data_IF_993888469499
#
_entry.id   IF_993888469499
#
_cell.length_a   1.000
_cell.length_b   1.000
_cell.length_c   1.000
_cell.angle_alpha   90.00
_cell.angle_beta   90.00
_cell.angle_gamma   90.00
#
_symmetry.space_group_name_H-M   'P 1'
#
loop_
_entity.id
_entity.type
_entity.pdbx_description
1 polymer ?
#
# COMPACT_ATOMS: atom_id res chain seq x y z
N UNK A 1 -37.30 22.54 -2.45
CA UNK A 1 -35.97 22.15 -2.82
C UNK A 1 -35.48 20.67 -2.82
N UNK A 2 -35.89 20.14 -3.60
CA UNK A 2 -35.59 18.14 -3.58
C UNK A 2 -34.05 18.69 -4.49
N UNK A 3 -32.90 17.94 -3.12
CA UNK A 3 -31.82 17.66 -3.84
C UNK A 3 -31.71 16.34 -4.44
N UNK A 4 -31.17 16.39 -5.62
CA UNK A 4 -31.45 15.23 -5.99
C UNK A 4 -29.60 14.58 -6.18
N UNK A 5 -29.33 14.08 -4.67
CA UNK A 5 -28.00 13.76 -4.87
C UNK A 5 -27.82 12.51 -6.48
N UNK A 6 -27.10 13.22 -7.41
CA UNK A 6 -26.39 12.70 -8.69
C UNK A 6 -25.88 11.56 -7.91
N UNK A 7 -25.38 10.41 -7.06
CA UNK A 7 -24.84 9.02 -6.79
C UNK A 7 -24.09 8.50 -8.45
N UNK A 8 -23.14 9.44 -8.83
CA UNK A 8 -22.18 8.62 -9.85
C UNK A 8 -21.66 7.44 -9.82
N UNK A 9 -23.15 6.47 -10.38
CA UNK A 9 -22.57 5.51 -10.33
C UNK A 9 -20.95 5.00 -11.50
N UNK A 10 -20.11 4.95 -11.07
CA UNK A 10 -18.88 4.40 -11.77
C UNK A 10 -19.18 3.03 -12.68
N UNK A 11 -19.67 3.06 -13.49
CA UNK A 11 -19.53 1.34 -14.25
C UNK A 11 -18.13 1.32 -14.59
N UNK A 12 -18.29 -0.04 -13.38
CA UNK A 12 -16.58 -0.76 -13.83
C UNK A 12 -16.67 -1.70 -14.83
N UNK A 13 -15.72 -1.18 -15.84
CA UNK A 13 -15.47 -2.23 -16.72
C UNK A 13 -15.31 -3.22 -16.79
N UNK A 14 -16.00 -4.76 -17.53
CA UNK A 14 -16.50 -5.80 -16.90
C UNK A 14 -14.94 -5.92 -17.91
N UNK A 15 -13.53 -7.08 -17.11
CA UNK A 15 -12.41 -7.40 -17.58
C UNK A 15 -12.31 -8.60 -18.04
N UNK A 16 -11.47 -8.83 -18.84
CA UNK A 16 -11.20 -10.19 -18.82
C UNK A 16 -9.90 -10.42 -17.69
N UNK A 17 -10.33 -11.51 -17.20
CA UNK A 17 -9.75 -11.97 -16.46
C UNK A 17 -8.43 -12.57 -16.20
N UNK A 18 -7.30 -12.37 -15.39
CA UNK A 18 -5.92 -12.54 -15.64
C UNK A 18 -5.32 -13.32 -14.58
N UNK A 19 -4.54 -14.56 -15.09
CA UNK A 19 -3.96 -15.04 -13.60
C UNK A 19 -2.73 -14.12 -13.47
N UNK A 20 -2.19 -13.30 -14.14
CA UNK A 20 -1.00 -12.78 -13.43
C UNK A 20 -1.40 -11.36 -12.63
N UNK A 21 -2.57 -11.01 -12.96
CA UNK A 21 -3.29 -9.81 -12.27
C UNK A 21 -3.75 -10.52 -10.59
N UNK A 22 -4.14 -11.85 -11.01
CA UNK A 22 -4.76 -12.33 -9.37
C UNK A 22 -3.71 -12.61 -8.89
N UNK A 23 -2.62 -13.46 -9.14
CA UNK A 23 -1.20 -13.50 -8.62
C UNK A 23 -0.77 -12.50 -8.03
N UNK A 24 -0.47 -11.18 -8.06
CA UNK A 24 -0.50 -10.20 -8.49
C UNK A 24 -0.71 -9.38 -6.50
N UNK A 25 -2.36 -9.66 -7.24
CA UNK A 25 -3.28 -9.18 -5.61
C UNK A 25 -2.89 -10.01 -4.89
N UNK A 26 -2.92 -11.32 -4.94
CA UNK A 26 -2.70 -12.51 -4.11
C UNK A 26 -1.61 -12.00 -3.30
N UNK A 27 -0.17 -11.99 -3.83
CA UNK A 27 0.82 -11.81 -3.56
C UNK A 27 0.91 -10.45 -2.74
N UNK A 28 0.04 -9.29 -2.64
CA UNK A 28 -0.03 -7.97 -1.88
C UNK A 28 -0.78 -8.36 -0.97
N UNK A 29 -1.69 -9.33 -0.75
CA UNK A 29 -2.85 -9.64 0.39
C UNK A 29 -2.29 -10.83 1.22
N UNK A 30 -1.29 -11.54 1.35
CA UNK A 30 -0.52 -12.51 1.73
C UNK A 30 0.70 -12.05 2.34
N UNK A 31 0.91 -10.23 2.40
CA UNK A 31 1.97 -9.78 3.09
C UNK A 31 1.54 -8.77 4.51
N UNK A 32 2.11 -8.68 5.16
CA UNK A 32 2.27 -7.30 6.61
C UNK A 32 3.00 -6.65 6.36
N UNK A 33 3.53 -6.64 5.10
CA UNK A 33 4.80 -5.45 4.54
C UNK A 33 4.24 -5.11 3.74
N UNK A 34 4.49 -3.35 3.09
CA UNK A 34 3.88 -2.42 2.07
C UNK A 34 4.95 -2.72 0.87
N UNK A 35 4.76 -3.93 -0.10
CA UNK A 35 5.58 -4.23 -1.35
C UNK A 35 6.08 -2.90 -2.00
N UNK A 36 6.78 -2.72 -2.66
CA UNK A 36 7.02 -2.04 -3.89
C UNK A 36 7.05 -3.22 -5.38
N UNK A 37 7.10 -2.57 -6.31
CA UNK A 37 6.57 -3.41 -7.45
C UNK A 37 7.72 -4.42 -8.12
N UNK A 38 9.20 -3.43 -7.69
CA UNK A 38 10.03 -5.02 -7.60
C UNK A 38 10.62 -5.84 -6.61
N UNK A 39 9.73 -5.68 -5.43
CA UNK A 39 9.57 -7.04 -4.24
C UNK A 39 8.54 -8.08 -5.06
N UNK A 40 7.46 -7.21 -5.28
CA UNK A 40 6.31 -8.18 -6.15
C UNK A 40 6.85 -9.04 -7.21
N UNK A 41 7.66 -8.35 -8.20
CA UNK A 41 8.52 -9.05 -9.24
C UNK A 41 9.07 -10.14 -8.97
N UNK A 42 9.93 -9.63 -8.08
CA UNK A 42 10.94 -10.90 -7.15
C UNK A 42 10.16 -12.09 -6.69
N UNK A 43 9.17 -11.74 -5.80
CA UNK A 43 8.39 -13.32 -5.36
C UNK A 43 7.94 -13.70 -6.08
N UNK A 44 7.28 -12.93 -7.16
CA UNK A 44 6.11 -14.11 -8.57
C UNK A 44 7.32 -14.91 -9.67
N UNK A 45 8.53 -14.25 -9.70
CA UNK A 45 9.23 -14.68 -11.02
C UNK A 45 9.08 -15.91 -10.87
N UNK A 46 10.06 -16.56 -9.75
CA UNK A 46 9.94 -17.83 -9.76
C UNK A 46 8.76 -18.79 -9.91
N UNK A 47 7.43 -18.72 -9.65
CA UNK A 47 6.29 -19.26 -10.41
C UNK A 47 6.04 -18.76 -11.27
N UNK A 48 6.14 -17.42 -12.17
CA UNK A 48 5.89 -17.32 -13.34
C UNK A 48 7.43 -16.72 -14.41
N UNK A 49 7.53 -17.33 -15.22
CA UNK A 49 8.74 -17.39 -15.40
C UNK A 49 8.75 -16.05 -17.07
N UNK A 50 7.61 -16.10 -17.45
CA UNK A 50 7.81 -15.00 -18.75
C UNK A 50 7.21 -13.44 -17.67
N UNK A 51 6.74 -13.52 -16.71
CA UNK A 51 6.39 -12.16 -15.98
C UNK A 51 7.48 -10.93 -16.00
N UNK A 52 7.20 -9.57 -16.70
CA UNK A 52 8.05 -8.75 -16.93
C UNK A 52 7.53 -7.76 -15.71
N UNK A 53 8.61 -7.02 -14.90
CA UNK A 53 8.36 -5.88 -14.42
C UNK A 53 7.48 -4.39 -14.80
N UNK A 54 7.48 -4.29 -16.14
CA UNK A 54 6.54 -3.50 -16.75
C UNK A 54 5.15 -4.17 -16.79
N UNK A 55 4.96 -5.29 -16.69
CA UNK A 55 3.45 -6.34 -16.64
C UNK A 55 3.52 -5.58 -15.08
N UNK A 56 4.46 -5.96 -14.21
CA UNK A 56 3.47 -6.04 -12.44
C UNK A 56 3.20 -4.32 -12.54
N UNK A 57 3.69 -2.99 -13.23
CA UNK A 57 3.67 -2.10 -13.56
C UNK A 57 2.20 -1.60 -13.21
N UNK A 58 1.93 -2.51 -14.94
CA UNK A 58 0.74 -2.17 -15.81
C UNK A 58 -0.48 -2.79 -14.65
N UNK A 59 -0.40 -3.76 -13.81
CA UNK A 59 -1.22 -4.22 -12.84
C UNK A 59 -1.94 -3.65 -11.73
N UNK A 60 -0.80 -3.28 -11.52
CA UNK A 60 -0.96 -2.55 -10.07
C UNK A 60 -1.69 -1.07 -10.24
N UNK A 61 -1.03 -0.11 -11.14
CA UNK A 61 -1.71 1.09 -11.65
C UNK A 61 -3.19 0.58 -12.12
N UNK A 62 -3.42 -0.92 -12.79
CA UNK A 62 -4.62 -0.69 -12.54
C UNK A 62 -5.80 -1.13 -11.28
N UNK A 63 -5.04 -2.33 -10.42
CA UNK A 63 -5.63 -2.51 -9.71
C UNK A 63 -5.68 -1.20 -8.15
N UNK A 64 -5.22 -0.31 -8.54
CA UNK A 64 -5.09 0.65 -7.68
C UNK A 64 -6.33 1.54 -7.83
N UNK A 65 -6.57 1.91 -9.29
CA UNK A 65 -7.63 2.23 -10.50
C UNK A 65 -9.18 2.01 -9.56
N UNK A 66 -8.69 0.89 -9.75
CA UNK A 66 -10.03 -0.29 -9.61
C UNK A 66 -10.77 0.33 -7.82
N UNK A 67 -9.65 0.33 -6.76
CA UNK A 67 -9.57 0.23 -5.76
C UNK A 67 -9.55 -0.67 -4.90
N UNK A 68 -8.95 -1.85 -5.86
CA UNK A 68 -8.88 -2.88 -5.38
C UNK A 68 -7.36 -3.29 -4.38
N UNK A 69 -6.38 -2.19 -4.43
CA UNK A 69 -5.15 -2.05 -3.40
C UNK A 69 -5.27 -0.41 -3.04
N UNK A 70 -4.74 0.00 -1.94
CA UNK A 70 -4.49 1.39 -1.69
C UNK A 70 -2.51 1.67 -2.01
N UNK A 71 -2.54 3.03 -1.42
CA UNK A 71 -1.15 2.87 -1.68
C UNK A 71 -0.73 3.81 -0.69
N UNK A 72 0.59 3.87 0.29
CA UNK A 72 0.77 4.00 0.92
C UNK A 72 1.54 5.61 0.87
N UNK A 73 1.49 5.75 -0.32
CA UNK A 73 2.79 6.71 -1.44
C UNK A 73 3.99 6.55 -1.34
N UNK A 74 4.89 7.21 -1.62
CA UNK A 74 6.60 7.10 -1.89
C UNK A 74 7.59 7.15 -0.79
N UNK A 75 7.82 5.69 -0.81
CA UNK A 75 8.65 6.09 0.50
C UNK A 75 10.01 5.23 0.06
N UNK A 76 11.46 6.02 0.33
CA UNK A 76 12.81 5.96 -0.25
C UNK A 76 12.32 5.61 -1.54
N UNK A 77 11.75 6.97 -2.89
CA UNK A 77 11.77 7.31 -4.05
C UNK A 77 10.80 5.67 -4.66
N UNK A 78 10.69 5.21 -3.90
CA UNK A 78 9.42 3.89 -4.46
C UNK A 78 7.98 3.74 -3.65
N UNK A 79 7.43 3.37 -4.77
CA UNK A 79 5.95 3.32 -4.74
C UNK A 79 5.07 2.49 -3.48
N UNK A 80 4.29 2.36 -2.56
CA UNK A 80 4.47 1.36 -1.85
C UNK A 80 2.99 0.89 -1.84
N UNK A 81 2.53 0.21 -2.01
CA UNK A 81 1.46 -0.97 -1.86
C UNK A 81 0.57 -1.45 -0.87
N UNK A 82 -0.59 -1.40 -0.90
CA UNK A 82 -1.17 -1.73 0.49
C UNK A 82 -2.64 -2.73 0.25
N UNK A 83 -2.75 -3.55 0.81
CA UNK A 83 -3.84 -4.46 0.80
C UNK A 83 -5.41 -3.79 1.26
N UNK A 84 -5.02 -3.18 2.80
CA UNK A 84 -6.04 -2.82 3.03
C UNK A 84 -5.60 -1.03 3.03
N UNK A 85 -7.06 -0.38 3.13
CA UNK A 85 -7.01 0.97 3.39
C UNK A 85 -7.16 2.26 5.05
N UNK A 86 -7.63 0.70 5.60
CA UNK A 86 -8.00 1.02 7.18
C UNK A 86 -6.68 1.82 7.58
N UNK A 87 -7.31 3.15 8.13
CA UNK A 87 -5.97 3.75 8.87
C UNK A 87 -5.26 3.30 9.71
N UNK A 88 -3.78 3.01 9.94
CA UNK A 88 -3.05 2.20 10.87
C UNK A 88 -1.67 3.20 10.71
N UNK A 89 -0.48 2.58 11.54
CA UNK A 89 0.43 3.30 12.15
C UNK A 89 1.80 2.55 11.12
N UNK A 90 2.82 2.71 10.63
CA UNK A 90 3.67 2.57 10.08
C UNK A 90 5.37 2.27 10.49
N UNK A 91 5.83 1.28 10.36
CA UNK A 91 7.22 1.37 10.58
C UNK A 91 8.30 1.08 9.22
N UNK A 92 9.15 2.83 9.16
CA UNK A 92 10.02 2.63 7.88
C UNK A 92 11.28 1.63 8.83
N UNK A 93 12.28 0.68 7.84
CA UNK A 93 13.28 0.51 8.02
C UNK A 93 14.12 0.92 7.38
N UNK A 94 15.42 1.77 7.59
CA UNK A 94 16.26 2.80 7.37
C UNK A 94 17.30 1.62 6.33
N UNK A 95 17.49 0.39 6.80
CA UNK A 95 18.15 -0.30 6.60
C UNK A 95 18.09 -1.34 4.93
N UNK A 96 16.75 -2.10 5.32
CA UNK A 96 16.30 -2.29 4.49
C UNK A 96 15.31 -1.60 3.84
N UNK A 97 14.66 -0.85 3.87
CA UNK A 97 13.81 -0.39 3.14
C UNK A 97 11.96 -0.88 3.11
N UNK A 98 12.21 -1.59 4.68
CA UNK A 98 10.49 -2.24 4.55
C UNK A 98 9.80 -1.54 5.27
N UNK A 99 8.80 -1.47 4.93
CA UNK A 99 7.74 -0.69 5.18
C UNK A 99 6.62 -1.87 5.97
N UNK A 100 6.22 -1.73 7.40
CA UNK A 100 5.76 -2.67 8.35
C UNK A 100 4.19 -2.32 9.04
N UNK A 101 3.39 -2.81 8.92
CA UNK A 101 2.19 -2.54 9.74
C UNK A 101 2.32 -2.26 10.77
N UNK A 102 2.17 -1.34 11.86
CA UNK A 102 2.09 -1.26 13.40
C UNK A 102 0.81 -1.21 13.74
N UNK A 103 -0.13 -2.47 14.34
CA UNK A 103 -1.60 -2.31 14.46
C UNK A 103 -1.36 -1.92 16.33
N UNK A 104 -2.54 -1.45 16.30
CA UNK A 104 -3.25 -1.46 17.74
C UNK A 104 -2.27 0.09 18.30
N UNK A 105 -1.51 1.02 17.29
CA UNK A 105 -0.80 2.07 17.58
C UNK A 105 -1.25 3.62 17.30
N UNK A 106 -2.54 4.40 17.88
CA UNK A 106 -3.27 5.26 17.03
C UNK A 106 -2.00 6.48 17.58
N UNK A 107 -2.25 7.65 16.83
CA UNK A 107 -1.87 9.34 17.07
C UNK A 107 -2.45 9.35 18.17
N UNK A 108 -1.77 10.60 19.38
CA UNK A 108 -2.21 10.51 20.69
C UNK A 108 -3.35 11.41 20.47
N UNK A 109 -4.07 11.48 20.70
CA UNK A 109 -5.94 11.83 21.22
C UNK A 109 -5.44 13.76 21.47
N UNK A 110 -5.42 13.98 20.40
CA UNK A 110 -5.84 15.56 20.16
C UNK A 110 -4.71 16.44 19.56
N UNK A 111 -3.85 15.25 19.39
CA UNK A 111 -2.79 15.33 18.22
C UNK A 111 -3.30 16.36 16.98
N UNK A 112 -4.32 16.17 16.21
CA UNK A 112 -4.88 16.96 15.13
C UNK A 112 -5.37 18.44 15.47
N UNK A 113 -6.08 18.62 16.88
CA UNK A 113 -6.51 19.71 17.26
C UNK A 113 -5.28 20.75 17.53
N UNK A 114 -4.33 20.40 17.71
CA UNK A 114 -3.02 21.12 17.71
C UNK A 114 -2.64 22.16 16.74
N UNK A 115 -2.92 21.68 14.91
CA UNK A 115 -2.83 21.85 14.10
C UNK A 115 -3.27 23.07 13.68
N UNK A 116 -2.60 24.14 13.52
CA UNK A 116 -3.19 25.41 13.49
C UNK A 116 -3.60 26.04 12.12
N UNK A 117 -2.98 25.48 11.08
CA UNK A 117 -2.62 25.90 9.77
C UNK A 117 -3.59 25.56 8.74
N UNK A 118 -4.94 24.49 9.40
CA UNK A 118 -5.80 24.58 8.12
C UNK A 118 -7.06 23.21 8.72
N UNK A 119 -7.68 22.96 7.94
CA UNK A 119 -8.41 21.55 8.27
C UNK A 119 -7.54 20.36 7.58
N UNK A 120 -7.66 19.74 9.10
CA UNK A 120 -6.94 18.48 9.24
C UNK A 120 -7.53 17.81 8.74
N UNK A 121 -7.78 17.08 7.09
CA UNK A 121 -8.01 15.66 6.80
C UNK A 121 -8.01 14.33 7.13
N UNK A 122 -6.55 13.89 7.41
CA UNK A 122 -5.89 13.06 7.69
C UNK A 122 -4.60 12.89 8.69
N UNK A 123 -4.37 12.10 9.67
CA UNK A 123 -3.13 12.16 10.41
C UNK A 123 -2.88 10.29 10.51
N UNK A 124 -1.60 10.98 9.84
CA UNK A 124 -0.77 9.56 9.94
C UNK A 124 0.11 9.30 11.01
N UNK A 125 0.85 8.15 11.52
CA UNK A 125 1.96 8.32 12.47
C UNK A 125 2.48 7.45 11.15
N UNK A 126 4.07 7.41 11.79
CA UNK A 126 5.52 6.93 10.93
C UNK A 126 6.67 7.00 11.76
N UNK A 127 6.94 5.66 12.00
CA UNK A 127 8.11 5.30 12.85
C UNK A 127 9.26 5.20 11.87
N UNK A 128 10.77 5.18 12.08
CA UNK A 128 11.36 4.86 11.56
C UNK A 128 12.52 4.27 12.26
N UNK A 129 13.32 3.73 11.92
CA UNK A 129 14.21 2.75 12.68
C UNK A 129 14.80 1.77 12.16
N UNK A 130 15.74 0.52 12.73
CA UNK A 130 15.95 -1.08 12.27
C UNK A 130 15.05 -1.81 12.32
N UNK A 131 14.34 -2.50 11.82
CA UNK A 131 13.38 -3.90 11.63
C UNK A 131 14.09 -4.86 12.39
N UNK A 132 13.57 -5.78 12.93
CA UNK A 132 14.15 -7.26 13.80
C UNK A 132 14.71 -8.03 12.67
N UNK A 133 14.79 -8.18 11.51
CA UNK A 133 15.18 -8.56 10.48
C UNK A 133 16.54 -8.41 10.12
N UNK A 134 16.79 -6.66 10.28
CA UNK A 134 18.09 -6.40 9.94
C UNK A 134 18.68 -6.62 11.51
N UNK A 135 17.91 -5.81 12.84
CA UNK A 135 18.51 -6.13 13.78
C UNK A 135 19.46 -7.97 14.02
N UNK A 136 19.15 -8.87 13.57
CA UNK A 136 19.31 -10.10 13.83
C UNK A 136 20.14 -10.66 12.95
N UNK A 137 20.37 -9.67 11.58
CA UNK A 137 21.54 -9.63 10.80
C UNK A 137 23.35 -9.30 11.44
N UNK A 138 22.81 -8.29 12.03
CA UNK A 138 24.15 -7.61 12.55
C UNK A 138 24.64 -7.60 14.25
N UNK A 139 24.59 -9.34 14.31
CA UNK A 139 24.13 -10.26 15.58
C UNK A 139 25.06 -10.80 15.39
#
# INVERSE_FOLDING_TARGET
MIIIIVLEVKTVPVRKHSKKRDAILECIRATDTHPNAEWIYAQLKPQIPDLSLGTVYRNLALLKQEGVIGTMGVVNGMERFERDTHPHAHFICSSCSSVIDVFEVDPPQGLCDQVQCGSVKECVLTFTGICNNCVKVDA
#
